data_IF_470601087435
#
_entry.id   IF_470601087435
#
_cell.length_a   1.000
_cell.length_b   1.000
_cell.length_c   1.000
_cell.angle_alpha   90.00
_cell.angle_beta   90.00
_cell.angle_gamma   90.00
#
_symmetry.space_group_name_H-M   'P 1'
#
loop_
_entity.id
_entity.type
_entity.pdbx_description
1 polymer ?
#
# COMPACT_ATOMS: atom_id res chain seq x y z
N UNK A 1 -15.53 8.63 -15.19
CA UNK A 1 -14.78 9.73 -15.67
C UNK A 1 -15.07 10.88 -15.40
N UNK A 2 -14.60 11.66 -14.34
CA UNK A 2 -14.11 12.68 -14.03
C UNK A 2 -13.98 13.62 -15.26
N UNK A 3 -14.60 14.70 -15.92
CA UNK A 3 -14.19 15.68 -16.80
C UNK A 3 -12.65 15.71 -16.78
N UNK A 4 -11.72 15.00 -17.38
CA UNK A 4 -10.35 15.42 -17.04
C UNK A 4 -10.20 16.45 -18.51
N UNK A 5 -9.89 17.26 -17.65
CA UNK A 5 -9.15 18.79 -18.73
C UNK A 5 -8.14 17.53 -19.69
N UNK A 6 -7.85 18.17 -21.19
CA UNK A 6 -6.82 17.44 -21.73
C UNK A 6 -5.91 17.28 -21.42
N UNK A 7 -4.63 16.15 -21.26
CA UNK A 7 -3.65 16.61 -21.24
C UNK A 7 -3.22 17.73 -22.21
N UNK A 8 -2.22 18.58 -21.90
CA UNK A 8 -1.88 19.69 -22.69
C UNK A 8 0.04 19.63 -22.81
N UNK A 9 -0.03 19.82 -23.96
CA UNK A 9 1.68 19.49 -24.10
C UNK A 9 2.28 20.58 -23.75
N UNK A 10 3.07 20.15 -22.64
CA UNK A 10 3.99 20.78 -21.66
C UNK A 10 4.73 21.76 -22.63
N UNK A 11 5.57 21.27 -24.03
CA UNK A 11 6.21 22.69 -24.85
C UNK A 11 5.39 23.74 -25.56
N UNK A 12 3.87 23.75 -25.14
CA UNK A 12 2.56 24.96 -25.48
C UNK A 12 2.16 25.78 -24.64
N UNK A 13 2.63 24.86 -23.40
CA UNK A 13 2.56 25.89 -22.30
C UNK A 13 0.60 25.43 -21.84
N UNK A 14 0.43 26.17 -20.26
CA UNK A 14 -1.12 25.81 -20.10
C UNK A 14 -1.44 27.36 -20.67
N UNK A 15 -2.99 26.48 -21.17
CA UNK A 15 -3.83 26.95 -21.28
C UNK A 15 -5.16 27.76 -20.15
N UNK A 16 -4.71 28.28 -19.52
CA UNK A 16 -5.22 29.15 -17.72
C UNK A 16 -6.75 29.45 -18.62
N UNK A 17 -7.00 29.83 -19.53
CA UNK A 17 -8.05 30.93 -19.95
C UNK A 17 -9.21 29.47 -20.14
N UNK A 18 -9.01 28.59 -21.21
CA UNK A 18 -9.43 27.46 -21.20
C UNK A 18 -9.80 26.43 -19.82
N UNK A 19 -8.65 26.74 -19.68
CA UNK A 19 -8.90 25.79 -18.11
C UNK A 19 -9.93 26.60 -17.01
N UNK A 20 -10.03 27.62 -17.51
CA UNK A 20 -11.12 28.42 -16.35
C UNK A 20 -12.78 28.24 -17.12
N UNK A 21 -12.93 28.66 -18.23
CA UNK A 21 -13.82 28.30 -19.26
C UNK A 21 -14.25 26.46 -19.02
N UNK A 22 -13.75 25.67 -18.59
CA UNK A 22 -13.85 24.22 -18.63
C UNK A 22 -14.30 23.93 -17.14
N UNK A 23 -13.61 24.65 -15.95
CA UNK A 23 -14.18 24.77 -14.71
C UNK A 23 -15.41 25.72 -14.49
N UNK A 24 -15.96 26.46 -14.95
CA UNK A 24 -17.20 27.72 -15.03
C UNK A 24 -18.41 26.11 -15.49
N UNK A 25 -18.01 25.89 -16.69
CA UNK A 25 -18.94 24.59 -17.26
C UNK A 25 -19.39 24.20 -16.21
N UNK A 26 -17.91 22.90 -15.49
CA UNK A 26 -18.15 22.02 -14.85
C UNK A 26 -18.89 22.30 -13.51
N UNK A 27 -18.99 24.12 -13.05
CA UNK A 27 -19.42 24.39 -12.10
C UNK A 27 -21.07 24.42 -12.18
N UNK A 28 -21.51 24.98 -13.30
CA UNK A 28 -22.79 24.87 -13.62
C UNK A 28 -23.68 23.52 -13.90
N UNK A 29 -23.03 22.76 -14.61
CA UNK A 29 -23.14 21.39 -14.67
C UNK A 29 -23.80 20.80 -13.43
N UNK A 30 -22.50 20.61 -12.27
CA UNK A 30 -22.51 19.78 -11.13
C UNK A 30 -22.78 21.00 -9.48
N UNK A 31 -22.51 21.47 -10.12
CA UNK A 31 -23.11 23.16 -8.74
C UNK A 31 -22.79 22.42 -7.49
N UNK A 32 -23.37 22.14 -6.44
CA UNK A 32 -22.96 21.78 -4.98
C UNK A 32 -23.02 20.02 -4.69
N UNK A 33 -22.39 19.45 -6.08
CA UNK A 33 -22.84 17.91 -5.64
C UNK A 33 -21.37 17.63 -5.24
N UNK A 34 -21.63 17.12 -4.16
CA UNK A 34 -20.56 16.04 -3.47
C UNK A 34 -20.38 14.87 -3.36
N UNK A 35 -19.82 13.85 -3.20
CA UNK A 35 -19.52 12.35 -3.16
C UNK A 35 -19.00 11.73 -1.95
N UNK A 36 -18.47 10.64 -1.86
CA UNK A 36 -17.69 10.40 -0.57
C UNK A 36 -15.77 10.14 -1.29
N UNK A 37 -15.05 10.26 -0.91
CA UNK A 37 -13.73 10.12 -2.05
C UNK A 37 -13.07 11.08 -1.41
N UNK A 38 -11.46 10.69 -1.75
CA UNK A 38 -10.44 11.58 -1.29
C UNK A 38 -9.53 11.80 -2.22
N UNK A 39 -9.03 12.63 -2.64
CA UNK A 39 -8.11 13.10 -3.54
C UNK A 39 -7.10 14.22 -3.68
N UNK A 40 -5.97 14.79 -3.88
CA UNK A 40 -5.05 15.85 -3.44
C UNK A 40 -5.48 16.69 -4.44
N UNK A 41 -5.71 17.71 -4.21
CA UNK A 41 -5.67 18.42 -2.82
C UNK A 41 -6.47 18.34 -1.99
N UNK A 42 -6.56 18.41 -0.63
CA UNK A 42 -7.60 18.19 0.49
C UNK A 42 -7.03 18.54 1.38
N UNK A 43 -8.40 19.13 2.39
CA UNK A 43 -8.27 20.19 3.78
C UNK A 43 -8.48 19.16 5.24
N UNK A 44 -8.29 19.00 6.22
CA UNK A 44 -8.92 18.93 7.01
C UNK A 44 -8.03 19.84 8.28
N UNK A 45 -8.97 19.99 9.54
CA UNK A 45 -8.83 20.30 10.38
C UNK A 45 -7.58 19.82 11.24
N UNK A 46 -6.70 20.75 11.28
CA UNK A 46 -5.50 20.25 12.16
C UNK A 46 -5.31 19.55 13.71
N UNK A 47 -6.64 19.86 14.53
CA UNK A 47 -7.02 18.61 15.70
C UNK A 47 -7.18 17.70 15.00
N UNK A 48 -8.21 16.81 14.01
CA UNK A 48 -8.54 15.96 13.37
C UNK A 48 -7.39 15.41 12.90
N UNK A 49 -5.97 15.82 12.23
CA UNK A 49 -5.17 15.47 11.76
C UNK A 49 -4.01 14.93 12.75
N UNK A 50 -4.33 15.62 14.10
CA UNK A 50 -3.57 15.56 15.19
C UNK A 50 -3.98 13.82 15.98
N UNK A 51 -5.45 14.06 15.83
CA UNK A 51 -6.22 12.63 16.71
C UNK A 51 -5.64 11.47 15.45
N UNK A 52 -5.46 11.65 14.66
CA UNK A 52 -4.72 10.06 13.74
C UNK A 52 -3.77 10.18 13.52
N UNK A 53 -2.73 10.89 14.54
CA UNK A 53 -1.60 11.08 14.37
C UNK A 53 -1.01 11.44 13.26
N UNK A 54 -1.27 12.15 12.53
CA UNK A 54 -0.86 13.07 11.36
C UNK A 54 -0.26 12.26 10.33
N UNK A 55 1.06 12.75 9.07
CA UNK A 55 1.89 11.66 8.17
C UNK A 55 2.60 11.08 9.06
N UNK A 56 2.53 9.64 8.38
CA UNK A 56 3.63 8.68 9.04
C UNK A 56 5.15 8.53 8.29
N UNK A 57 5.93 9.09 9.05
CA UNK A 57 7.27 9.56 8.49
C UNK A 57 8.09 8.56 7.90
N UNK A 58 7.67 7.46 8.18
CA UNK A 58 8.15 6.19 7.46
C UNK A 58 7.84 5.94 5.77
N UNK A 59 6.88 6.66 5.24
CA UNK A 59 6.40 7.15 3.60
C UNK A 59 7.09 8.40 3.18
N UNK A 60 8.38 8.36 2.86
CA UNK A 60 9.13 9.55 2.47
C UNK A 60 8.73 10.15 1.14
N UNK A 61 8.22 9.18 0.00
CA UNK A 61 8.00 9.29 -1.17
C UNK A 61 6.62 8.52 -1.71
N UNK A 62 5.70 8.83 -1.89
CA UNK A 62 4.25 7.85 -2.13
C UNK A 62 3.74 6.90 -1.50
N UNK A 63 2.51 6.69 -0.97
CA UNK A 63 1.81 5.58 -0.35
C UNK A 63 1.40 6.56 0.97
N UNK A 64 1.85 7.77 1.29
CA UNK A 64 2.17 8.68 2.23
C UNK A 64 0.19 9.05 2.57
N UNK A 65 -0.41 9.65 1.52
CA UNK A 65 -1.60 9.88 1.54
C UNK A 65 -2.44 8.92 1.48
N UNK A 66 -2.72 7.50 0.85
CA UNK A 66 -3.33 6.08 1.24
C UNK A 66 -2.56 5.75 2.48
N UNK A 67 -1.86 6.27 2.88
CA UNK A 67 -1.69 6.04 4.63
C UNK A 67 -2.48 6.51 5.31
N UNK A 68 -2.59 8.10 5.33
CA UNK A 68 -3.55 8.77 5.67
C UNK A 68 -4.80 8.84 5.76
N UNK A 69 -5.48 8.53 4.32
CA UNK A 69 -6.84 8.50 4.26
C UNK A 69 -7.56 7.27 4.76
N UNK A 70 -6.30 5.91 4.55
CA UNK A 70 -7.06 4.63 5.49
C UNK A 70 -7.00 5.30 7.08
N UNK A 71 -6.64 5.46 7.41
CA UNK A 71 -6.81 5.83 9.38
C UNK A 71 -7.40 7.15 9.36
N UNK A 72 -7.82 7.80 8.05
CA UNK A 72 -9.08 9.11 8.47
C UNK A 72 -9.98 7.99 8.57
N UNK A 73 -10.21 7.35 7.29
CA UNK A 73 -11.76 6.38 7.58
C UNK A 73 -11.83 5.66 8.63
N UNK A 74 -10.55 4.61 9.21
CA UNK A 74 -10.81 4.07 10.29
C UNK A 74 -10.54 4.75 11.87
N UNK A 75 -10.74 6.28 11.74
CA UNK A 75 -11.30 7.21 12.23
C UNK A 75 -12.33 8.02 12.94
N UNK A 76 -12.79 7.21 11.55
CA UNK A 76 -15.06 7.47 11.28
C UNK A 76 -14.47 9.24 10.61
N UNK A 77 -13.90 9.74 9.90
CA UNK A 77 -13.95 10.73 9.33
C UNK A 77 -14.64 10.41 8.05
N UNK A 78 -15.37 11.56 7.65
CA UNK A 78 -15.88 11.27 6.29
C UNK A 78 -15.15 11.73 5.57
N UNK A 79 -14.85 11.17 4.69
CA UNK A 79 -14.11 12.13 3.09
C UNK A 79 -15.48 12.01 2.28
N UNK A 80 -15.16 13.61 1.75
CA UNK A 80 -16.26 14.08 0.70
C UNK A 80 -15.37 14.60 -0.28
N UNK A 81 -15.39 15.21 -1.45
CA UNK A 81 -14.89 15.30 -2.61
C UNK A 81 -16.40 16.24 -2.95
N UNK A 82 -15.78 17.17 -3.43
CA UNK A 82 -16.05 18.81 -3.78
C UNK A 82 -16.55 18.31 -5.21
N UNK A 83 -17.31 18.67 -5.91
CA UNK A 83 -17.58 18.88 -7.66
C UNK A 83 -16.85 20.56 -7.83
N UNK A 84 -16.80 20.83 -7.18
CA UNK A 84 -16.94 22.68 -7.06
C UNK A 84 -15.56 23.04 -7.07
N UNK A 85 -14.48 21.95 -6.50
CA UNK A 85 -13.14 22.24 -6.32
C UNK A 85 -12.72 21.66 -7.65
N UNK A 86 -11.57 22.74 -8.32
CA UNK A 86 -10.74 22.09 -9.35
C UNK A 86 -9.45 22.69 -9.52
N UNK A 87 -8.32 21.64 -9.55
CA UNK A 87 -7.13 21.78 -9.53
C UNK A 87 -6.58 21.18 -10.93
N UNK A 88 -5.79 21.98 -11.50
CA UNK A 88 -4.82 21.37 -12.99
C UNK A 88 -3.78 20.62 -12.08
N UNK A 89 -3.67 19.34 -12.42
CA UNK A 89 -2.61 19.10 -12.11
C UNK A 89 -1.40 18.68 -13.22
N UNK A 90 -0.16 19.54 -13.08
CA UNK A 90 1.12 18.92 -13.92
C UNK A 90 1.70 18.08 -14.29
N UNK A 91 0.92 17.06 -15.21
CA UNK A 91 1.84 15.86 -15.65
C UNK A 91 3.26 15.66 -15.43
N UNK A 92 3.45 14.90 -15.02
CA UNK A 92 4.91 14.34 -15.34
C UNK A 92 6.39 15.62 -14.77
N UNK A 93 5.81 16.58 -14.24
CA UNK A 93 6.61 17.63 -13.79
C UNK A 93 7.22 17.47 -12.21
N UNK A 94 7.07 16.35 -11.49
CA UNK A 94 7.22 15.84 -10.00
C UNK A 94 8.92 15.36 -10.26
N UNK A 95 9.28 14.55 -9.26
CA UNK A 95 10.49 14.27 -8.74
C UNK A 95 10.41 12.87 -9.30
N UNK A 96 9.39 12.32 -9.99
CA UNK A 96 9.62 11.03 -10.45
C UNK A 96 10.33 11.20 -11.73
N UNK A 97 10.48 12.11 -12.56
CA UNK A 97 11.17 12.82 -13.71
C UNK A 97 12.42 13.11 -13.37
N UNK A 98 13.37 12.77 -13.59
CA UNK A 98 14.88 13.95 -13.22
C UNK A 98 14.92 14.97 -13.33
N UNK A 99 14.55 15.38 -12.34
CA UNK A 99 14.69 17.41 -12.11
C UNK A 99 14.03 17.79 -12.82
N UNK A 100 12.73 17.63 -13.22
CA UNK A 100 11.99 18.61 -13.85
C UNK A 100 13.08 18.58 -15.45
N UNK A 101 13.53 17.56 -16.01
CA UNK A 101 14.05 17.84 -17.52
C UNK A 101 12.79 16.96 -18.20
N UNK A 102 12.07 17.87 -18.76
CA UNK A 102 11.38 17.45 -19.52
C UNK A 102 12.00 16.47 -21.13
N UNK A 103 12.19 15.34 -20.69
CA UNK A 103 12.04 14.17 -21.88
C UNK A 103 11.13 13.86 -22.68
N UNK A 104 11.45 14.03 -23.98
CA UNK A 104 10.18 13.69 -24.71
C UNK A 104 9.58 12.04 -24.77
N UNK A 105 10.50 10.97 -23.86
CA UNK A 105 9.88 9.41 -23.38
C UNK A 105 9.48 10.30 -21.53
N UNK A 106 8.55 10.13 -21.74
CA UNK A 106 7.74 10.24 -20.27
C UNK A 106 7.78 8.64 -19.40
N UNK A 107 8.23 7.97 -20.08
CA UNK A 107 8.46 6.73 -19.57
C UNK A 107 9.38 6.34 -18.98
N UNK A 108 10.55 7.34 -18.94
CA UNK A 108 11.52 6.55 -17.73
C UNK A 108 11.64 7.61 -16.65
N UNK A 109 11.49 6.97 -15.68
CA UNK A 109 10.63 7.41 -13.79
C UNK A 109 12.50 7.38 -13.84
N UNK A 110 13.06 8.06 -12.96
CA UNK A 110 14.13 7.65 -11.99
C UNK A 110 14.33 6.62 -11.31
N UNK A 111 15.59 5.92 -11.60
CA UNK A 111 16.14 5.10 -10.75
C UNK A 111 15.91 5.24 -9.02
N UNK A 112 16.01 6.38 -8.54
CA UNK A 112 15.90 6.51 -7.24
C UNK A 112 14.49 7.01 -7.09
N UNK A 113 13.39 7.46 -7.63
CA UNK A 113 11.84 7.41 -7.63
C UNK A 113 11.60 5.83 -7.45
N UNK A 114 11.89 5.14 -8.36
CA UNK A 114 11.35 3.95 -8.53
C UNK A 114 11.93 2.86 -7.53
N UNK A 115 12.76 3.08 -6.39
CA UNK A 115 13.19 2.53 -5.15
C UNK A 115 12.63 3.44 -4.54
N UNK A 116 12.62 4.55 -4.25
CA UNK A 116 11.03 4.82 -3.38
C UNK A 116 9.87 4.58 -3.10
N UNK A 117 9.65 4.41 -4.40
CA UNK A 117 8.18 3.78 -4.32
C UNK A 117 7.88 2.27 -4.27
N UNK A 118 8.75 1.54 -4.84
CA UNK A 118 8.79 0.22 -4.03
C UNK A 118 9.25 -0.15 -2.81
N UNK A 119 9.86 1.15 -1.88
CA UNK A 119 10.19 0.77 -0.32
C UNK A 119 8.87 1.53 0.36
N UNK A 120 8.39 2.28 -0.24
CA UNK A 120 7.38 2.98 0.05
C UNK A 120 6.01 2.17 0.10
N UNK A 121 5.58 0.88 -0.74
CA UNK A 121 4.87 0.04 -1.03
C UNK A 121 5.03 -1.00 -0.32
N UNK A 122 6.05 -1.68 0.02
CA UNK A 122 6.30 -2.80 0.86
C UNK A 122 6.10 -2.38 1.95
N UNK A 123 6.87 -0.74 2.44
CA UNK A 123 6.23 -0.38 3.77
C UNK A 123 4.78 -0.19 4.34
N UNK A 124 3.84 -0.17 3.08
CA UNK A 124 2.20 0.21 3.05
C UNK A 124 1.98 -1.24 3.38
N UNK A 125 2.56 -2.68 2.79
CA UNK A 125 1.68 -3.72 2.81
C UNK A 125 2.18 -4.52 4.08
N UNK A 126 3.45 -3.95 4.57
CA UNK A 126 3.94 -4.31 5.94
C UNK A 126 2.93 -3.71 7.30
N UNK A 127 2.35 -2.37 6.94
CA UNK A 127 1.14 -1.93 7.73
C UNK A 127 0.17 -2.87 7.86
N UNK A 128 -0.34 -2.51 6.26
CA UNK A 128 -1.93 -2.75 6.14
C UNK A 128 -2.18 -4.01 5.97
N UNK A 129 -1.48 -4.73 5.30
CA UNK A 129 -1.67 -6.40 4.67
C UNK A 129 -1.85 -6.48 3.57
N UNK A 130 -1.82 -5.50 2.62
CA UNK A 130 -2.21 -5.14 1.57
C UNK A 130 -1.73 -4.26 0.31
N UNK A 131 -2.19 -3.99 -0.66
CA UNK A 131 -1.80 -3.02 -1.87
C UNK A 131 -3.12 -2.03 -1.79
N UNK A 132 -2.26 -0.48 -1.79
CA UNK A 132 -3.57 0.43 -1.95
C UNK A 132 -4.71 -0.37 -2.49
N UNK A 133 -5.56 0.00 -2.15
CA UNK A 133 -7.20 -0.09 -3.06
C UNK A 133 -8.12 1.20 -2.62
N UNK A 134 -8.71 1.30 -3.63
CA UNK A 134 -9.80 2.00 -3.54
C UNK A 134 -10.88 1.97 -4.73
N UNK A 135 -12.20 3.24 -4.50
CA UNK A 135 -13.20 2.43 -5.41
C UNK A 135 -12.94 3.64 -6.47
N UNK A 136 -14.02 4.00 -7.17
CA UNK A 136 -13.97 4.80 -8.62
C UNK A 136 -13.86 6.07 -7.92
N UNK A 137 -14.15 6.57 -6.99
CA UNK A 137 -13.98 7.77 -6.55
C UNK A 137 -12.96 7.73 -5.45
N UNK A 138 -11.75 7.37 -5.62
CA UNK A 138 -10.86 7.42 -4.74
C UNK A 138 -11.42 7.09 -3.16
N UNK A 139 -12.44 6.60 -2.68
CA UNK A 139 -12.27 6.11 -1.40
C UNK A 139 -11.87 4.92 -1.16
N UNK A 140 -10.69 4.70 0.00
CA UNK A 140 -10.49 3.66 0.44
C UNK A 140 -11.36 2.73 0.67
N UNK A 141 -10.42 1.49 -0.16
CA UNK A 141 -11.13 -0.08 0.82
C UNK A 141 -9.68 -0.45 1.43
N UNK A 142 -10.03 -0.84 2.61
CA UNK A 142 -9.34 -0.95 3.87
C UNK A 142 -9.74 -2.86 4.12
N UNK A 143 -8.50 -3.16 4.07
CA UNK A 143 -9.03 -4.73 3.88
C UNK A 143 -8.19 -5.34 4.94
N UNK A 144 -8.94 -5.78 6.16
CA UNK A 144 -8.52 -6.44 7.25
C UNK A 144 -7.50 -7.38 7.65
N UNK A 145 -6.63 -6.61 8.40
CA UNK A 145 -4.91 -7.22 8.62
C UNK A 145 -4.90 -8.51 9.54
N UNK A 146 -4.50 -9.29 9.29
CA UNK A 146 -4.47 -10.95 9.96
C UNK A 146 -3.55 -11.36 10.71
N UNK A 147 -2.91 -11.57 11.84
CA UNK A 147 -1.67 -12.09 12.09
C UNK A 147 -0.97 -13.41 11.36
N UNK A 148 -0.57 -13.09 9.98
CA UNK A 148 -0.30 -14.36 9.39
C UNK A 148 0.97 -14.34 9.24
N UNK A 149 1.21 -15.88 9.68
CA UNK A 149 2.48 -16.17 9.81
C UNK A 149 3.02 -17.57 7.87
N UNK A 150 3.98 -16.82 7.34
CA UNK A 150 4.27 -18.20 6.85
C UNK A 150 5.59 -19.02 6.86
N UNK A 151 5.61 -20.25 6.76
CA UNK A 151 6.36 -21.21 7.17
C UNK A 151 6.52 -21.98 5.88
N UNK A 152 8.29 -21.32 5.79
CA UNK A 152 8.51 -21.81 4.10
C UNK A 152 9.75 -22.59 4.33
N UNK A 153 9.72 -23.68 3.63
CA UNK A 153 10.42 -24.66 3.14
C UNK A 153 11.18 -24.75 2.03
N UNK A 154 12.30 -25.02 1.78
CA UNK A 154 13.30 -24.51 0.70
C UNK A 154 12.94 -23.01 0.07
N UNK A 155 13.01 -21.90 1.40
CA UNK A 155 12.87 -20.65 0.64
C UNK A 155 14.35 -19.93 0.09
N UNK A 156 14.11 -19.25 -0.72
CA UNK A 156 15.44 -18.61 -1.28
C UNK A 156 15.27 -17.04 -1.03
N UNK A 157 16.39 -16.57 -1.16
CA UNK A 157 16.50 -14.83 -0.98
C UNK A 157 15.05 -14.18 -1.72
N UNK A 158 14.75 -14.58 -3.18
CA UNK A 158 14.00 -14.16 -3.59
C UNK A 158 12.53 -14.12 -3.28
N UNK A 159 12.20 -15.45 -2.45
CA UNK A 159 10.77 -16.03 -2.19
C UNK A 159 11.14 -14.58 -0.92
N UNK A 160 12.14 -14.88 -0.09
CA UNK A 160 12.05 -14.02 1.20
C UNK A 160 11.66 -12.66 0.69
N UNK A 161 12.33 -12.02 -0.01
CA UNK A 161 11.98 -10.51 -0.30
C UNK A 161 11.21 -10.52 -1.35
N UNK A 162 10.10 -11.47 -1.86
CA UNK A 162 8.75 -11.34 -1.95
C UNK A 162 7.70 -11.56 -1.17
N UNK A 163 7.56 -12.23 -0.07
CA UNK A 163 6.72 -12.74 0.43
C UNK A 163 6.61 -12.04 2.13
N UNK A 164 8.20 -10.94 2.77
CA UNK A 164 8.13 -11.12 4.11
C UNK A 164 7.30 -9.84 4.30
N UNK A 165 6.92 -8.83 3.05
CA UNK A 165 5.71 -7.57 3.46
C UNK A 165 4.52 -8.19 3.55
N UNK A 166 4.09 -9.34 3.39
CA UNK A 166 3.01 -9.69 3.49
C UNK A 166 2.47 -10.73 4.76
N UNK A 167 3.79 -11.02 5.73
CA UNK A 167 3.01 -11.37 7.09
C UNK A 167 3.51 -10.78 8.13
N UNK A 168 3.17 -11.07 9.26
CA UNK A 168 3.47 -10.94 10.61
C UNK A 168 5.12 -10.96 10.53
N UNK A 169 5.05 -12.32 10.58
CA UNK A 169 6.43 -13.12 10.70
C UNK A 169 6.43 -14.38 9.17
N UNK A 170 7.73 -14.76 9.17
CA UNK A 170 8.35 -15.38 8.07
C UNK A 170 9.31 -16.64 9.01
N UNK A 171 8.83 -17.55 8.84
CA UNK A 171 9.96 -18.47 9.45
C UNK A 171 10.27 -19.36 7.72
N UNK A 172 11.68 -19.80 8.08
CA UNK A 172 12.47 -20.12 6.35
C UNK A 172 13.69 -21.11 6.92
N UNK A 173 13.61 -22.27 6.41
CA UNK A 173 15.03 -22.93 6.46
C UNK A 173 16.09 -22.24 5.62
N UNK A 174 15.67 -21.07 5.12
CA UNK A 174 16.93 -20.16 3.80
C UNK A 174 18.16 -20.15 5.29
N UNK A 175 19.28 -20.10 4.63
CA UNK A 175 20.54 -19.97 5.35
C UNK A 175 20.85 -18.86 6.32
N UNK A 176 21.86 -18.78 7.44
CA UNK A 176 22.23 -17.67 8.10
C UNK A 176 22.71 -16.41 7.12
N UNK A 177 23.65 -16.58 6.55
CA UNK A 177 24.50 -15.99 5.61
C UNK A 177 23.14 -15.27 4.70
N UNK A 178 22.52 -15.73 4.10
CA UNK A 178 21.49 -15.09 3.10
C UNK A 178 20.52 -14.10 3.72
N UNK A 179 19.93 -15.14 4.66
CA UNK A 179 19.17 -13.87 6.10
C UNK A 179 20.21 -13.03 6.65
N UNK A 180 20.93 -12.44 6.95
CA UNK A 180 21.92 -11.27 7.20
C UNK A 180 22.06 -10.48 6.09
N UNK A 181 22.44 -11.18 5.30
CA UNK A 181 22.51 -10.27 3.46
C UNK A 181 21.24 -9.68 3.72
N UNK A 182 19.33 -10.32 3.62
CA UNK A 182 18.66 -9.72 3.62
C UNK A 182 18.29 -8.97 4.37
N UNK A 183 18.80 -8.77 5.73
CA UNK A 183 18.12 -8.29 6.77
C UNK A 183 19.13 -7.29 7.14
N UNK A 184 20.29 -6.74 6.65
CA UNK A 184 21.28 -5.98 6.33
C UNK A 184 20.81 -4.82 5.10
N UNK A 185 20.43 -5.23 4.63
CA UNK A 185 19.74 -4.53 3.17
C UNK A 185 18.82 -4.17 3.70
N UNK A 186 17.74 -4.70 3.47
CA UNK A 186 16.26 -4.21 3.74
C UNK A 186 15.69 -3.50 4.99
N UNK A 187 16.64 -4.02 6.01
CA UNK A 187 16.52 -3.39 7.76
C UNK A 187 16.64 -1.33 7.30
N UNK A 188 17.47 -1.21 6.30
CA UNK A 188 17.70 0.54 5.98
C UNK A 188 16.06 1.09 5.70
N UNK A 189 15.11 -0.11 5.19
CA UNK A 189 13.74 0.75 4.49
C UNK A 189 12.70 0.22 5.32
N UNK A 190 13.11 0.29 6.08
CA UNK A 190 11.93 -0.07 7.54
C UNK A 190 12.36 0.40 8.75
N UNK A 191 11.42 0.58 9.49
CA UNK A 191 11.60 0.66 10.91
C UNK A 191 11.33 -0.97 11.75
N UNK A 192 10.55 -1.53 11.39
CA UNK A 192 10.12 -2.64 11.70
C UNK A 192 11.16 -3.69 12.21
N UNK A 193 11.43 -4.36 13.08
CA UNK A 193 12.63 -5.14 13.44
C UNK A 193 12.81 -6.36 12.79
N UNK A 194 13.15 -6.15 11.65
CA UNK A 194 13.10 -7.83 10.50
C UNK A 194 13.80 -8.69 11.52
N UNK A 195 14.78 -8.76 11.73
CA UNK A 195 14.97 -10.36 13.19
C UNK A 195 14.51 -10.72 13.97
N UNK A 196 13.42 -9.83 14.12
CA UNK A 196 12.19 -10.23 15.16
C UNK A 196 10.97 -11.42 14.32
N UNK A 197 10.93 -10.85 13.06
CA UNK A 197 10.07 -11.14 12.30
C UNK A 197 10.22 -12.35 10.83
N UNK A 198 11.58 -12.65 11.15
CA UNK A 198 12.27 -13.52 10.56
C UNK A 198 12.81 -14.80 11.35
N UNK A 199 12.23 -15.86 11.70
CA UNK A 199 12.29 -17.63 12.64
C UNK A 199 13.26 -17.79 11.96
N UNK A 200 14.37 -19.03 12.45
CA UNK A 200 14.32 -20.03 12.05
C UNK A 200 12.63 -21.27 11.54
N UNK A 201 13.14 -22.39 10.64
CA UNK A 201 11.69 -23.29 10.11
C UNK A 201 10.91 -24.26 11.09
N UNK A 202 12.40 -24.43 12.48
CA UNK A 202 11.55 -25.36 13.26
C UNK A 202 11.01 -24.51 14.54
N UNK A 203 11.34 -23.32 14.89
CA UNK A 203 10.87 -22.21 15.60
C UNK A 203 9.13 -22.24 15.95
N UNK A 204 8.44 -22.31 16.85
CA UNK A 204 7.65 -22.42 17.13
C UNK A 204 6.94 -21.24 16.97
N UNK A 205 5.78 -21.45 16.51
CA UNK A 205 4.64 -20.31 15.99
C UNK A 205 3.20 -20.41 16.18
N UNK A 206 2.99 -18.94 16.58
CA UNK A 206 1.91 -18.39 17.43
C UNK A 206 0.43 -17.55 17.23
N UNK A 207 0.89 -17.61 15.94
CA UNK A 207 0.56 -16.64 14.97
C UNK A 207 -1.08 -17.16 14.57
N UNK A 208 -2.06 -16.26 14.21
CA UNK A 208 -3.62 -16.52 14.57
C UNK A 208 -3.83 -17.26 13.17
N UNK A 209 -2.94 -17.16 12.22
CA UNK A 209 -3.16 -17.81 10.36
C UNK A 209 -1.56 -18.32 10.45
N UNK A 210 -1.32 -19.71 9.85
CA UNK A 210 -0.13 -20.42 9.90
C UNK A 210 -0.38 -21.06 8.65
N UNK A 211 0.46 -20.45 7.32
CA UNK A 211 0.20 -21.36 5.88
C UNK A 211 1.96 -22.21 6.56
N UNK A 212 1.61 -23.00 5.63
CA UNK A 212 3.38 -23.98 5.32
C UNK A 212 2.84 -23.83 3.97
N UNK A 213 4.29 -24.12 3.82
CA UNK A 213 4.10 -24.42 2.05
C UNK A 213 5.79 -25.05 1.72
N UNK A 214 6.21 -25.32 0.24
CA UNK A 214 7.13 -25.76 -0.42
C UNK A 214 8.17 -24.30 -0.92
N UNK A 215 8.86 -23.48 -0.67
CA UNK A 215 9.02 -22.80 -1.79
C UNK A 215 9.30 -22.81 -3.14
N UNK A 216 10.06 -24.20 -3.74
CA UNK A 216 10.55 -24.63 -4.28
C UNK A 216 9.17 -25.10 -5.75
N UNK A 217 7.84 -25.01 -5.28
CA UNK A 217 6.77 -25.31 -5.73
C UNK A 217 6.35 -24.17 -6.00
N UNK A 218 6.18 -22.62 -5.56
CA UNK A 218 5.62 -21.51 -6.00
C UNK A 218 5.38 -21.28 -7.01
N UNK A 219 4.37 -20.87 -7.78
CA UNK A 219 3.93 -20.48 -9.15
C UNK A 219 3.71 -18.93 -9.10
N UNK A 220 3.69 -18.08 -9.75
CA UNK A 220 2.97 -16.89 -10.18
C UNK A 220 1.37 -16.78 -10.11
N UNK A 221 0.99 -18.01 -9.92
CA UNK A 221 -0.52 -18.30 -9.56
C UNK A 221 -0.43 -18.22 -7.88
N UNK A 222 0.33 -19.03 -7.67
CA UNK A 222 0.11 -19.61 -5.95
C UNK A 222 0.91 -18.61 -5.33
N UNK A 223 1.65 -17.41 -5.81
CA UNK A 223 1.76 -16.32 -5.08
C UNK A 223 1.02 -15.11 -5.24
N UNK A 224 0.01 -15.12 -6.15
CA UNK A 224 -1.10 -14.29 -6.27
C UNK A 224 -2.13 -15.13 -5.06
N UNK A 225 -2.32 -15.91 -4.72
CA UNK A 225 -3.05 -16.69 -3.99
C UNK A 225 -2.50 -15.67 -2.27
N UNK A 226 -1.23 -16.02 -2.43
CA UNK A 226 -0.66 -15.34 -0.87
C UNK A 226 -0.64 -13.73 -0.78
N UNK A 227 -0.81 -13.10 -1.53
CA UNK A 227 -1.07 -11.56 -1.90
C UNK A 227 -2.37 -11.07 -1.31
N UNK A 228 -3.22 -11.81 -1.79
CA UNK A 228 -5.02 -11.80 -1.56
C UNK A 228 -5.30 -12.84 -0.23
N UNK A 229 -4.40 -13.51 0.01
CA UNK A 229 -4.85 -14.21 1.31
C UNK A 229 -5.97 -13.39 2.26
N UNK A 230 -5.61 -12.29 2.61
CA UNK A 230 -6.40 -11.69 3.39
C UNK A 230 -7.42 -11.36 3.00
N UNK A 231 -8.07 -11.28 2.02
CA UNK A 231 -9.47 -11.28 1.47
C UNK A 231 -10.23 -12.47 1.76
N UNK A 232 -9.29 -12.97 0.81
CA UNK A 232 -9.96 -14.91 0.97
C UNK A 232 -10.47 -15.38 2.62
N UNK A 233 -9.42 -14.78 3.75
CA UNK A 233 -9.74 -15.18 4.53
C UNK A 233 -10.92 -14.43 5.07
N UNK A 234 -10.87 -13.06 4.61
CA UNK A 234 -12.58 -12.52 5.03
C UNK A 234 -13.91 -12.63 4.29
N UNK A 235 -13.58 -13.07 2.98
CA UNK A 235 -14.95 -13.83 2.42
C UNK A 235 -15.23 -15.48 3.43
N UNK A 236 -14.50 -16.36 3.33
CA UNK A 236 -14.59 -17.50 4.09
C UNK A 236 -14.84 -17.25 5.78
N UNK A 237 -14.48 -16.29 6.35
CA UNK A 237 -14.47 -16.79 7.73
C UNK A 237 -14.64 -17.36 8.82
N UNK A 238 -13.84 -18.97 7.94
CA UNK A 238 -13.45 -20.62 8.12
C UNK A 238 -12.27 -20.08 9.39
N UNK A 239 -12.50 -20.69 10.57
CA UNK A 239 -11.65 -21.07 11.31
C UNK A 239 -11.18 -22.91 11.06
N UNK A 240 -9.59 -23.16 11.38
CA UNK A 240 -9.12 -24.81 11.56
C UNK A 240 -7.98 -25.16 10.43
N UNK A 241 -8.23 -26.19 10.32
CA UNK A 241 -7.11 -26.79 9.30
C UNK A 241 -7.88 -27.11 7.85
N UNK A 242 -6.61 -26.55 7.14
CA UNK A 242 -7.17 -26.72 5.50
C UNK A 242 -6.13 -26.61 4.81
N UNK A 243 -6.49 -26.94 3.43
CA UNK A 243 -5.31 -27.08 2.30
C UNK A 243 -5.88 -26.49 1.14
N UNK A 244 -4.83 -26.04 0.58
CA UNK A 244 -5.27 -25.52 -1.19
C UNK A 244 -3.64 -25.57 -1.50
N UNK A 245 -3.86 -26.58 -2.91
CA UNK A 245 -2.42 -27.20 -3.68
C UNK A 245 -1.80 -26.99 -2.39
N UNK A 246 -0.54 -26.51 -2.85
CA UNK A 246 0.31 -26.75 -2.15
C UNK A 246 0.75 -25.96 -0.70
N UNK A 247 -0.70 -25.21 -0.02
CA UNK A 247 -0.90 -24.61 1.09
C UNK A 247 -1.51 -25.58 2.56
N UNK A 248 -0.59 -25.34 3.24
CA UNK A 248 -1.43 -26.17 4.50
C UNK A 248 -1.38 -25.09 5.72
N UNK A 249 -2.57 -24.33 5.42
CA UNK A 249 -3.61 -23.64 6.48
C UNK A 249 -3.92 -23.99 7.94
N UNK A 250 -3.75 -23.19 8.93
CA UNK A 250 -3.94 -23.55 10.11
C UNK A 250 -4.28 -21.83 10.70
N UNK A 251 -5.76 -21.72 10.73
CA UNK A 251 -6.36 -20.64 11.01
C UNK A 251 -6.97 -21.13 12.70
N UNK A 252 -6.41 -20.45 13.54
CA UNK A 252 -7.09 -20.28 15.03
C UNK A 252 -7.34 -18.99 15.49
N UNK A 253 -7.15 -17.46 14.72
CA UNK A 253 -7.73 -16.51 14.75
C UNK A 253 -8.36 -15.87 13.86
N UNK A 254 -8.90 -15.17 13.47
CA UNK A 254 -8.89 -13.77 12.36
C UNK A 254 -9.09 -12.43 12.72
N UNK A 255 -8.10 -12.46 14.31
CA UNK A 255 -8.36 -10.99 14.50
C UNK A 255 -7.69 -9.87 13.95
N UNK A 256 -8.69 -8.89 13.36
CA UNK A 256 -8.12 -7.48 12.81
C UNK A 256 -7.36 -6.88 13.71
N UNK A 257 -5.73 -6.43 13.43
CA UNK A 257 -4.75 -5.70 13.88
C UNK A 257 -4.77 -4.42 13.30
N UNK A 258 -5.92 -3.69 12.40
CA UNK A 258 -5.63 -2.30 12.33
C UNK A 258 -5.96 -1.37 13.68
N UNK A 259 -5.25 -0.89 13.79
CA UNK A 259 -4.86 0.37 14.64
C UNK A 259 -5.31 1.80 13.95
N UNK A 260 -6.35 2.43 14.66
CA UNK A 260 -6.52 3.67 13.98
C UNK A 260 -5.24 4.73 14.39
N UNK A 261 -4.85 4.66 15.73
CA UNK A 261 -3.69 5.48 15.55
C UNK A 261 -2.22 4.88 15.88
N UNK A 262 -1.50 5.79 14.73
CA UNK A 262 -0.03 5.18 15.57
C UNK A 262 0.17 6.23 16.73
N UNK A 263 1.10 5.16 17.63
CA UNK A 263 1.58 5.89 18.77
C UNK A 263 3.11 6.64 17.98
N UNK A 264 3.24 7.23 17.74
CA UNK A 264 4.87 8.35 17.37
C UNK A 264 5.52 7.94 18.98
N UNK A 265 6.12 6.96 18.91
CA UNK A 265 7.48 7.15 19.80
C UNK A 265 8.32 7.31 19.59
#
# INVERSE_FOLDING_TARGET
NFGMWPEQDVEEGFDEKGFDEYVEKCKEQYGEKTTQGCFAPWLIHKKDLEKIGGHDYRFKSAREDSDLFNRMVLGGMNLIQSWNSFVYHLTARGGQFQHGKLTKDHSQKSVEWQNLMNNSTREFIRKWGSIVKHDALMYPIIQPKYDIAFKIKNCDLNILYQLEPWCSNIYTDCNQVELDLYIGKEQRNTTRPLKERIGDYNDEINNGVVVRFDGSELTNELYNFLINLGDILTDSGELGEMAYSIFHLNITSLKNLHEVKKKFN
#
